data_IF_506119163344
#
_entry.id   IF_506119163344
#
_cell.length_a   1.000
_cell.length_b   1.000
_cell.length_c   1.000
_cell.angle_alpha   90.00
_cell.angle_beta   90.00
_cell.angle_gamma   90.00
#
_symmetry.space_group_name_H-M   'P 1'
#
loop_
_entity.id
_entity.type
_entity.pdbx_description
1 polymer ?
#
# COMPACT_ATOMS: atom_id res chain seq x y z
N UNK A 1 3.86 19.86 21.70
CA UNK A 1 4.28 18.84 20.49
C UNK A 1 3.42 19.30 19.13
N UNK A 2 1.78 18.82 19.94
CA UNK A 2 0.79 19.53 19.64
C UNK A 2 0.47 21.35 18.92
N UNK A 3 1.27 21.62 19.91
CA UNK A 3 1.56 23.16 19.22
C UNK A 3 2.15 23.38 17.78
N UNK A 4 2.67 23.01 17.68
CA UNK A 4 4.03 22.60 16.88
C UNK A 4 3.19 21.75 15.29
N UNK A 5 2.28 21.25 15.71
CA UNK A 5 1.59 20.64 14.50
C UNK A 5 0.33 21.50 14.51
N UNK A 6 0.16 22.29 15.36
CA UNK A 6 -0.84 23.23 15.14
C UNK A 6 -0.55 24.41 14.35
N UNK A 7 0.61 24.56 14.11
CA UNK A 7 1.41 25.72 13.81
C UNK A 7 1.70 25.30 12.30
N UNK A 8 2.45 24.45 12.06
CA UNK A 8 2.83 23.58 10.38
C UNK A 8 1.28 23.15 9.84
N UNK A 9 -0.18 22.79 10.55
CA UNK A 9 -0.97 22.83 9.80
C UNK A 9 -1.54 23.93 9.53
N UNK A 10 -1.52 25.23 10.14
CA UNK A 10 -1.44 26.89 10.12
C UNK A 10 -0.81 27.48 9.18
N UNK A 11 -0.05 27.01 8.40
CA UNK A 11 0.72 27.55 7.19
C UNK A 11 0.23 26.89 5.97
N UNK A 12 -0.40 25.65 6.13
CA UNK A 12 -1.00 25.02 4.75
C UNK A 12 -1.92 25.85 4.62
N UNK A 13 -1.98 25.89 3.16
CA UNK A 13 -3.25 25.91 2.68
C UNK A 13 -4.47 24.89 2.59
N UNK A 14 -5.85 25.32 2.72
CA UNK A 14 -7.24 24.90 2.85
C UNK A 14 -6.50 23.71 1.50
N UNK A 15 -6.56 23.83 0.17
CA UNK A 15 -6.14 23.01 -0.61
C UNK A 15 -5.04 22.01 -0.30
N UNK A 16 -4.10 22.05 0.26
CA UNK A 16 -2.57 21.32 0.59
C UNK A 16 -2.95 20.79 2.00
N UNK A 17 -4.13 20.87 2.87
CA UNK A 17 -4.48 20.26 3.54
C UNK A 17 -5.35 19.43 3.05
N UNK A 18 -6.49 19.25 2.28
CA UNK A 18 -6.75 18.13 1.27
C UNK A 18 -5.99 16.87 0.69
N UNK A 19 -4.82 17.44 -0.25
CA UNK A 19 -3.98 16.88 -0.33
C UNK A 19 -3.18 15.84 0.29
N UNK A 20 -2.91 16.53 1.56
CA UNK A 20 -2.31 15.76 3.02
C UNK A 20 -3.21 14.82 3.42
N UNK A 21 -4.58 14.91 3.51
CA UNK A 21 -5.50 13.89 3.67
C UNK A 21 -5.43 12.78 2.88
N UNK A 22 -5.93 13.07 1.82
CA UNK A 22 -5.62 11.97 0.28
C UNK A 22 -4.21 11.66 0.62
N UNK A 23 -2.91 11.87 0.56
CA UNK A 23 -1.73 10.97 1.05
C UNK A 23 -1.72 10.14 2.12
N UNK A 24 -2.25 10.88 2.76
CA UNK A 24 -2.03 9.73 4.37
C UNK A 24 -3.48 8.75 4.00
N UNK A 25 -4.63 7.89 3.47
CA UNK A 25 -5.06 7.33 2.81
C UNK A 25 -4.86 6.55 2.11
N UNK A 26 -3.69 7.25 0.60
CA UNK A 26 -3.11 6.35 -0.27
C UNK A 26 -2.04 5.54 0.98
N UNK A 27 -1.43 6.73 1.36
CA UNK A 27 -0.23 5.44 2.27
C UNK A 27 -0.59 4.70 3.50
N UNK A 28 -1.75 4.64 3.82
CA UNK A 28 -2.47 3.39 4.49
C UNK A 28 -3.03 2.21 3.73
N UNK A 29 -3.58 2.54 2.75
CA UNK A 29 -3.54 1.60 1.48
C UNK A 29 -2.39 0.66 0.97
N UNK A 30 -1.15 1.71 0.58
CA UNK A 30 0.03 1.60 0.60
C UNK A 30 0.62 0.52 1.68
N UNK A 31 0.48 0.58 2.52
CA UNK A 31 0.66 -0.25 3.95
C UNK A 31 0.41 -1.39 3.93
N UNK A 32 -0.66 -1.56 4.13
CA UNK A 32 -1.89 -2.46 3.98
C UNK A 32 -1.77 -3.34 2.94
N UNK A 33 -1.40 -2.93 1.79
CA UNK A 33 -0.64 -4.00 0.32
C UNK A 33 0.44 -4.35 0.56
N UNK A 34 1.52 -3.83 0.79
CA UNK A 34 2.69 -3.84 1.58
C UNK A 34 2.43 -5.53 2.20
N UNK A 35 2.45 -5.28 3.70
CA UNK A 35 2.01 -6.23 4.77
C UNK A 35 1.17 -7.32 4.02
N UNK A 36 0.20 -7.45 3.23
CA UNK A 36 -0.13 -8.30 2.43
C UNK A 36 0.47 -9.30 1.38
N UNK A 37 0.98 -8.45 0.91
CA UNK A 37 2.20 -9.19 0.08
C UNK A 37 3.32 -9.99 0.84
N UNK A 38 4.02 -9.28 2.33
CA UNK A 38 4.60 -9.92 2.77
C UNK A 38 4.48 -11.31 3.56
N UNK A 39 3.21 -11.15 4.10
CA UNK A 39 2.08 -11.81 5.16
C UNK A 39 1.62 -13.31 4.13
N UNK A 40 1.49 -12.54 2.55
CA UNK A 40 1.25 -14.07 2.12
C UNK A 40 2.71 -14.59 1.35
N UNK A 41 3.80 -14.23 1.63
CA UNK A 41 4.71 -15.28 1.57
C UNK A 41 4.79 -16.63 2.55
N UNK A 42 4.63 -16.77 3.54
CA UNK A 42 4.81 -18.21 4.48
C UNK A 42 3.88 -18.47 4.05
N UNK A 43 2.37 -18.02 4.29
CA UNK A 43 0.89 -19.24 3.55
C UNK A 43 1.58 -20.10 2.48
N UNK A 44 1.93 -19.57 1.49
CA UNK A 44 2.45 -19.80 0.27
C UNK A 44 3.61 -21.35 0.22
N UNK A 45 4.84 -20.25 0.75
CA UNK A 45 6.36 -21.32 1.27
C UNK A 45 5.34 -23.15 2.35
N UNK A 46 4.64 -22.89 2.82
CA UNK A 46 3.84 -23.66 3.52
C UNK A 46 3.03 -24.38 2.95
N UNK A 47 2.25 -24.06 1.97
CA UNK A 47 1.38 -24.70 1.13
C UNK A 47 2.54 -25.74 -0.12
N UNK A 48 3.58 -24.98 -0.50
CA UNK A 48 4.50 -25.37 -1.20
C UNK A 48 5.03 -26.57 -0.76
N UNK A 49 5.59 -26.64 0.51
CA UNK A 49 6.35 -27.46 1.12
C UNK A 49 5.42 -29.10 1.45
N UNK A 50 4.49 -28.43 1.91
CA UNK A 50 3.08 -29.92 2.57
C UNK A 50 2.30 -29.49 1.32
N UNK A 51 1.56 -30.06 0.22
CA UNK A 51 0.61 -29.62 -0.04
C UNK A 51 -0.65 -30.55 0.51
N UNK A 52 -0.37 -31.70 0.93
CA UNK A 52 -1.45 -32.37 1.89
C UNK A 52 -2.19 -31.54 2.64
N UNK A 53 -1.77 -30.09 3.00
CA UNK A 53 -2.43 -28.81 4.23
C UNK A 53 -4.08 -28.44 3.40
N UNK A 54 -3.59 -28.21 1.94
CA UNK A 54 -5.07 -28.24 1.00
C UNK A 54 -6.11 -29.21 1.28
N UNK A 55 -5.90 -30.64 1.46
CA UNK A 55 -7.32 -31.40 2.17
C UNK A 55 -7.48 -31.76 3.66
N UNK A 56 -6.62 -30.89 4.18
CA UNK A 56 -6.59 -31.02 5.85
C UNK A 56 -7.73 -29.88 5.88
N UNK A 57 -7.06 -28.85 5.51
CA UNK A 57 -7.65 -27.75 6.11
C UNK A 57 -9.26 -27.19 5.00
N UNK A 58 -9.89 -26.90 5.93
CA UNK A 58 -11.47 -26.28 5.49
C UNK A 58 -11.52 -25.37 4.38
N UNK A 59 -10.66 -24.20 4.95
CA UNK A 59 -10.30 -23.33 4.24
C UNK A 59 -10.13 -23.28 3.20
N UNK A 60 -8.93 -23.70 2.67
CA UNK A 60 -8.50 -24.10 1.78
C UNK A 60 -8.70 -25.17 0.90
N UNK A 61 -9.82 -26.30 1.49
CA UNK A 61 -10.35 -27.12 0.93
C UNK A 61 -11.64 -26.61 0.14
N UNK A 62 -11.66 -26.11 0.57
CA UNK A 62 -13.18 -25.05 0.05
C UNK A 62 -12.69 -24.11 -0.98
N UNK A 63 -11.85 -23.69 -1.13
CA UNK A 63 -10.86 -22.66 -2.33
C UNK A 63 -10.43 -23.54 -3.32
N UNK A 64 -10.24 -24.71 -3.14
CA UNK A 64 -9.73 -26.05 -3.77
C UNK A 64 -10.84 -26.28 -4.77
N UNK A 65 -12.58 -26.65 -4.04
CA UNK A 65 -13.28 -26.71 -4.81
C UNK A 65 -14.28 -25.72 -5.36
N UNK A 66 -14.31 -24.94 -5.22
CA UNK A 66 -14.61 -23.52 -5.65
C UNK A 66 -14.33 -23.09 -6.57
N UNK A 67 -13.24 -22.87 -6.99
CA UNK A 67 -12.46 -23.05 -8.44
C UNK A 67 -11.82 -24.25 -8.99
N UNK A 68 -12.27 -25.61 -8.77
CA UNK A 68 -12.79 -26.69 -9.54
C UNK A 68 -11.36 -26.93 -9.98
N UNK A 69 -10.28 -27.23 -8.88
CA UNK A 69 -8.94 -27.32 -9.69
C UNK A 69 -8.60 -28.65 -9.79
N UNK A 70 -7.98 -29.12 -11.39
CA UNK A 70 -7.93 -30.30 -11.03
C UNK A 70 -7.10 -31.54 -10.65
N UNK A 71 -5.60 -30.90 -10.25
CA UNK A 71 -4.55 -31.00 -9.71
C UNK A 71 -3.62 -30.14 -8.34
N UNK A 72 -3.58 -30.50 -7.40
CA UNK A 72 -2.79 -29.74 -6.18
C UNK A 72 -1.53 -29.20 -6.90
N UNK A 73 -0.78 -29.56 -8.15
CA UNK A 73 0.16 -28.40 -8.41
C UNK A 73 -0.71 -27.28 -9.26
N UNK A 74 -1.79 -27.16 -9.74
CA UNK A 74 -2.10 -25.97 -10.70
C UNK A 74 -2.66 -24.81 -9.53
N UNK A 75 -3.54 -25.43 -8.13
CA UNK A 75 -3.63 -24.76 -7.24
C UNK A 75 -2.32 -23.91 -6.53
N UNK A 76 -1.38 -24.28 -6.44
CA UNK A 76 0.15 -23.82 -6.36
C UNK A 76 0.59 -22.99 -6.62
N UNK A 77 0.64 -23.06 -8.29
CA UNK A 77 0.80 -22.10 -9.50
C UNK A 77 -0.56 -20.88 -9.11
N UNK A 78 -1.66 -21.16 -9.11
CA UNK A 78 -2.69 -20.22 -8.75
C UNK A 78 -2.09 -19.49 -7.82
N UNK A 79 -2.36 -19.94 -6.71
CA UNK A 79 -1.66 -19.13 -5.68
C UNK A 79 -0.26 -18.66 -5.67
N UNK A 80 0.60 -19.15 -6.02
CA UNK A 80 1.68 -18.15 -6.34
C UNK A 80 1.71 -16.77 -7.44
N UNK A 81 0.47 -17.34 -8.33
CA UNK A 81 0.23 -15.80 -9.25
C UNK A 81 -0.06 -15.17 -8.22
N UNK A 82 -1.43 -15.25 -7.45
CA UNK A 82 -2.02 -14.53 -6.65
C UNK A 82 -1.14 -14.06 -5.68
N UNK A 83 -0.22 -14.45 -5.21
CA UNK A 83 1.00 -13.83 -4.21
C UNK A 83 2.05 -12.78 -4.94
N UNK A 84 2.56 -13.34 -6.17
CA UNK A 84 3.49 -12.56 -7.20
C UNK A 84 2.52 -11.32 -7.34
N UNK A 85 1.10 -11.50 -7.74
CA UNK A 85 -0.06 -10.14 -8.09
C UNK A 85 0.15 -9.36 -6.64
N UNK A 86 -0.31 -9.81 -5.72
CA UNK A 86 0.01 -9.21 -4.23
C UNK A 86 1.07 -7.93 -4.26
N UNK A 87 2.23 -8.91 -4.56
CA UNK A 87 3.42 -7.81 -4.48
C UNK A 87 3.82 -6.91 -5.31
N UNK A 88 3.37 -7.30 -6.79
CA UNK A 88 3.58 -6.86 -7.60
C UNK A 88 2.80 -4.88 -7.24
N UNK A 89 0.96 -5.67 -7.38
CA UNK A 89 0.37 -4.74 -7.14
C UNK A 89 0.49 -3.59 -5.99
N UNK A 90 0.99 -3.84 -4.97
CA UNK A 90 1.95 -3.28 -3.83
C UNK A 90 2.72 -2.42 -4.10
N UNK A 91 3.85 -3.34 -4.77
CA UNK A 91 4.55 -1.94 -5.34
C UNK A 91 4.21 -1.11 -6.37
N UNK A 92 3.37 -1.53 -7.19
CA UNK A 92 3.04 -0.56 -7.88
C UNK A 92 1.93 1.16 -7.10
N UNK A 93 1.29 0.72 -6.18
CA UNK A 93 0.65 1.19 -4.95
C UNK A 93 1.92 2.49 -4.51
N UNK A 94 2.97 1.86 -4.22
CA UNK A 94 4.29 2.43 -3.40
C UNK A 94 4.99 3.62 -4.18
N UNK A 95 5.15 2.99 -5.46
CA UNK A 95 5.10 3.84 -6.52
C UNK A 95 4.45 4.95 -6.67
N UNK A 96 3.07 4.98 -6.53
CA UNK A 96 2.31 5.78 -7.15
C UNK A 96 2.60 6.65 -5.48
N UNK A 97 2.06 6.09 -4.48
CA UNK A 97 2.29 6.86 -3.57
C UNK A 97 3.48 7.33 -3.29
N UNK A 98 4.46 7.19 -4.01
CA UNK A 98 6.26 7.90 -3.70
C UNK A 98 6.10 9.11 -4.86
N UNK A 99 5.21 8.84 -5.41
CA UNK A 99 5.66 9.58 -6.65
C UNK A 99 5.09 11.09 -6.19
N UNK A 100 3.13 10.42 -5.53
CA UNK A 100 2.60 11.85 -4.75
C UNK A 100 2.95 12.62 -3.94
N UNK A 101 3.68 11.76 -3.20
CA UNK A 101 4.46 12.21 -1.93
C UNK A 101 5.59 13.55 -2.59
N UNK A 102 6.06 13.34 -3.59
CA UNK A 102 6.93 13.77 -3.61
C UNK A 102 6.56 15.38 -4.73
N UNK A 103 5.36 14.98 -5.06
CA UNK A 103 4.66 16.07 -5.95
C UNK A 103 3.76 16.58 -5.19
N UNK A 104 3.63 16.79 -3.99
CA UNK A 104 3.02 17.19 -2.91
C UNK A 104 4.21 17.99 -1.62
N UNK A 105 5.47 17.56 -1.77
CA UNK A 105 6.07 18.05 -1.10
C UNK A 105 7.20 19.16 -2.09
N UNK A 106 6.78 18.76 -3.17
CA UNK A 106 7.54 20.22 -4.02
C UNK A 106 6.85 21.34 -4.30
N UNK A 107 5.55 21.12 -4.76
CA UNK A 107 4.51 21.81 -4.57
C UNK A 107 4.38 22.90 -3.57
N UNK A 108 4.39 22.27 -2.48
CA UNK A 108 4.63 22.84 -0.71
C UNK A 108 5.44 23.50 -0.51
N UNK A 109 6.74 23.29 -1.01
CA UNK A 109 8.37 23.89 -0.97
C UNK A 109 8.17 24.96 -1.81
N UNK A 110 7.53 25.15 -3.18
CA UNK A 110 7.47 26.53 -3.75
C UNK A 110 6.53 27.70 -3.07
N UNK A 111 5.07 27.02 -2.76
CA UNK A 111 4.20 27.48 -2.58
C UNK A 111 4.49 28.77 -0.96
N UNK A 112 5.73 27.90 -0.63
CA UNK A 112 5.77 28.30 0.84
C UNK A 112 6.34 29.54 0.99
N UNK A 113 7.88 28.95 0.46
CA UNK A 113 8.82 29.63 0.01
C UNK A 113 8.58 31.16 -0.83
N UNK A 114 7.60 30.99 -1.82
CA UNK A 114 7.17 32.46 -2.55
C UNK A 114 5.96 33.26 -1.32
N UNK A 115 5.47 32.28 -0.41
CA UNK A 115 4.67 33.09 0.85
C UNK A 115 5.53 34.26 1.23
N UNK A 116 6.62 33.24 1.91
CA UNK A 116 7.62 33.24 2.64
C UNK A 116 8.62 34.88 2.48
N UNK A 117 8.84 35.23 0.80
CA UNK A 117 9.58 35.94 0.12
C UNK A 117 9.02 37.32 -0.27
N UNK A 118 7.55 37.11 -0.28
CA UNK A 118 6.55 37.95 -0.57
C UNK A 118 6.56 38.53 1.13
N UNK A 119 6.32 37.84 2.04
CA UNK A 119 6.27 38.80 3.28
C UNK A 119 7.34 39.34 3.79
N UNK A 120 8.41 38.84 3.55
CA UNK A 120 9.65 39.42 3.92
C UNK A 120 10.38 40.89 2.82
N UNK A 121 9.78 41.15 1.92
CA UNK A 121 10.10 41.72 0.78
C UNK A 121 9.24 43.34 0.84
N UNK A 122 7.89 43.07 1.46
CA UNK A 122 7.26 44.27 1.28
C UNK A 122 6.33 43.84 2.98
#
# INVERSE_FOLDING_TARGET
MLEMLQKTLAILTRREKRQLFLLLILMFSMALFQALGVASVLPFITLVMNPEIITQNIYLHSFYKYFNFADTNSFIIMAGLVMLFLILFGNLISAVATYAKFKFVWNNHNNISQRLLRHYLF
#
